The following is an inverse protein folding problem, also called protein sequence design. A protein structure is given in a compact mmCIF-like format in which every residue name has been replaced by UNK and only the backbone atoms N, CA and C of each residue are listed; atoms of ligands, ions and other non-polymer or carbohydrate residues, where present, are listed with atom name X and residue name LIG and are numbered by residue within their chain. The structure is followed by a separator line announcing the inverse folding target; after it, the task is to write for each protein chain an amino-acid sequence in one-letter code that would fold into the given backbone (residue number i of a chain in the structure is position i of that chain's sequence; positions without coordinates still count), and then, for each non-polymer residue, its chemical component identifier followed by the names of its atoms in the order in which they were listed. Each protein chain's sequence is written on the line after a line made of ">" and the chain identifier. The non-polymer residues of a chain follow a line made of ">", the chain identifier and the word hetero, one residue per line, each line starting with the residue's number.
data_IF_493409655657
#
_entry.id   IF_493409655657
#
_cell.length_a   1.000
_cell.length_b   1.000
_cell.length_c   1.000
_cell.angle_alpha   90.00
_cell.angle_beta   90.00
_cell.angle_gamma   90.00
#
_symmetry.space_group_name_H-M   'P 1'
#
loop_
_entity.id
_entity.type
_entity.pdbx_description
1 polymer ?
#
# COMPACT_ATOMS: atom_id res chain seq x y z
N UNK A 1 7.22 -16.65 22.72
CA UNK A 1 7.37 -15.27 22.21
C UNK A 1 6.23 -14.66 21.54
N UNK A 2 5.57 -13.11 21.49
CA UNK A 2 4.35 -13.47 20.66
C UNK A 2 5.04 -13.54 19.36
N UNK A 3 3.68 -13.84 18.80
CA UNK A 3 3.91 -13.63 16.90
C UNK A 3 3.55 -12.63 16.63
N UNK A 4 4.68 -11.89 15.78
CA UNK A 4 4.84 -11.21 14.66
C UNK A 4 3.55 -10.71 14.42
N UNK A 5 2.76 -9.69 14.47
CA UNK A 5 1.71 -9.00 13.96
C UNK A 5 1.83 -8.02 13.00
N UNK A 6 0.91 -7.34 12.24
CA UNK A 6 1.41 -6.12 11.41
C UNK A 6 -0.06 -5.34 11.32
N UNK A 7 0.08 -4.46 11.52
CA UNK A 7 -1.54 -3.37 11.59
C UNK A 7 -1.64 -2.62 10.36
N UNK A 8 -3.32 -3.15 10.14
CA UNK A 8 -4.14 -3.34 8.93
C UNK A 8 -3.86 -1.82 8.36
N UNK A 9 -3.37 -0.61 9.19
CA UNK A 9 -3.17 0.76 8.09
C UNK A 9 -1.26 0.49 7.38
N UNK A 10 -1.10 -0.09 7.74
CA UNK A 10 0.55 -0.51 7.09
C UNK A 10 0.68 -1.73 6.28
N UNK A 11 -0.52 -2.32 5.71
CA UNK A 11 -0.54 -3.45 5.28
C UNK A 11 0.28 -3.76 3.47
N UNK A 12 -0.30 -2.05 3.27
CA UNK A 12 0.26 -1.40 1.95
C UNK A 12 1.74 -1.77 1.67
N UNK A 13 2.44 -1.63 2.38
CA UNK A 13 3.91 -1.36 2.92
C UNK A 13 4.55 -2.85 2.30
N UNK A 14 3.86 -3.62 3.34
CA UNK A 14 4.37 -5.11 3.35
C UNK A 14 3.82 -6.00 2.15
N UNK A 15 2.78 -5.56 1.15
CA UNK A 15 2.12 -5.82 -0.17
C UNK A 15 2.73 -5.13 -1.06
N UNK A 16 3.71 -4.40 -1.06
CA UNK A 16 4.27 -3.32 -2.37
C UNK A 16 5.00 -4.35 -3.17
N UNK A 17 4.29 -4.21 -4.46
CA UNK A 17 4.85 -5.18 -5.38
C UNK A 17 6.68 -4.91 -5.43
N UNK A 18 7.26 -5.83 -5.89
CA UNK A 18 8.45 -5.81 -6.47
C UNK A 18 8.91 -5.36 -7.97
N UNK A 19 9.87 -4.72 -8.04
CA UNK A 19 10.55 -4.06 -9.33
C UNK A 19 10.97 -4.97 -10.41
N UNK A 20 10.96 -6.32 -9.86
CA UNK A 20 11.15 -7.56 -10.83
C UNK A 20 10.41 -8.36 -11.32
N UNK A 21 10.55 -9.09 -11.69
CA UNK A 21 9.83 -10.81 -11.95
C UNK A 21 9.38 -11.48 -10.86
N UNK A 22 8.45 -11.90 -10.65
CA UNK A 22 8.23 -12.44 -9.16
C UNK A 22 8.83 -14.22 -9.52
N UNK A 23 9.30 -14.94 -8.53
CA UNK A 23 9.48 -16.59 -8.75
C UNK A 23 9.08 -17.02 -9.69
N UNK A 24 7.30 -17.31 -9.40
CA UNK A 24 6.20 -17.68 -10.35
C UNK A 24 6.59 -17.53 -12.36
N UNK A 25 6.79 -16.06 -12.33
CA UNK A 25 6.77 -15.35 -13.70
C UNK A 25 8.28 -16.36 -14.24
N UNK A 26 9.20 -16.02 -13.19
CA UNK A 26 10.91 -16.64 -13.69
C UNK A 26 10.55 -17.31 -13.86
N UNK A 27 9.88 -19.02 -13.11
CA UNK A 27 9.72 -20.03 -13.20
C UNK A 27 9.23 -20.23 -14.88
N UNK A 28 7.99 -19.75 -14.90
CA UNK A 28 7.14 -19.62 -16.04
C UNK A 28 7.72 -19.44 -17.36
N UNK A 29 8.69 -18.07 -17.38
CA UNK A 29 9.87 -17.70 -18.74
C UNK A 29 10.48 -18.97 -18.86
N UNK A 30 11.05 -19.29 -17.98
CA UNK A 30 12.23 -20.31 -18.05
C UNK A 30 11.77 -21.97 -18.61
N UNK A 31 10.19 -22.27 -18.31
CA UNK A 31 9.27 -23.28 -18.86
C UNK A 31 9.25 -22.84 -20.46
N UNK A 32 8.65 -21.63 -20.30
CA UNK A 32 8.37 -21.38 -21.68
C UNK A 32 9.48 -21.48 -23.16
N UNK A 33 10.82 -20.63 -22.18
CA UNK A 33 12.09 -21.12 -22.89
C UNK A 33 12.61 -21.97 -23.73
N UNK A 34 12.07 -23.09 -22.67
CA UNK A 34 12.96 -24.54 -22.84
C UNK A 34 12.26 -25.38 -23.46
N UNK A 35 10.29 -25.13 -23.63
CA UNK A 35 9.96 -25.55 -24.69
C UNK A 35 9.92 -24.97 -26.03
N UNK A 36 10.51 -23.61 -26.47
CA UNK A 36 10.68 -23.15 -27.74
C UNK A 36 12.35 -23.24 -28.15
N UNK A 37 12.92 -23.92 -27.42
CA UNK A 37 14.57 -23.99 -27.30
C UNK A 37 14.49 -25.51 -27.78
N UNK A 38 13.72 -26.11 -27.49
CA UNK A 38 13.40 -27.46 -27.74
C UNK A 38 12.37 -28.22 -28.57
N UNK A 39 11.91 -26.79 -29.40
CA UNK A 39 11.09 -27.36 -30.44
C UNK A 39 12.37 -27.08 -31.69
N UNK A 40 12.67 -25.76 -31.71
CA UNK A 40 13.97 -25.57 -32.27
C UNK A 40 15.50 -25.99 -32.16
N UNK A 41 15.36 -27.04 -31.56
CA UNK A 41 16.67 -28.04 -31.19
C UNK A 41 15.59 -29.24 -32.19
N UNK A 42 14.40 -29.65 -32.23
CA UNK A 42 13.84 -30.85 -32.95
C UNK A 42 13.60 -30.34 -34.68
N UNK A 43 13.46 -29.40 -34.80
CA UNK A 43 13.35 -28.82 -36.21
C UNK A 43 14.97 -29.09 -36.62
N UNK A 44 16.20 -28.24 -35.94
CA UNK A 44 17.07 -28.47 -36.71
C UNK A 44 17.70 -29.57 -37.04
N UNK A 45 17.26 -30.69 -35.94
CA UNK A 45 17.75 -31.94 -36.39
C UNK A 45 17.32 -32.81 -37.30
N UNK A 46 15.93 -32.57 -37.20
CA UNK A 46 15.00 -33.17 -38.55
C UNK A 46 15.39 -32.64 -40.19
N UNK A 47 16.04 -31.18 -40.36
CA UNK A 47 16.62 -30.70 -41.63
C UNK A 47 18.62 -31.35 -41.31
N UNK A 48 18.63 -32.14 -40.61
CA UNK A 48 20.02 -32.71 -41.39
C UNK A 48 20.14 -34.07 -42.14
N UNK A 49 20.92 -33.73 -43.15
CA UNK A 49 21.07 -34.80 -43.73
C UNK A 49 22.52 -35.84 -43.74
N UNK A 50 22.60 -36.55 -42.97
CA UNK A 50 23.37 -37.92 -42.92
C UNK A 50 24.36 -37.22 -42.12
N UNK A 51 24.13 -37.79 -40.67
CA UNK A 51 25.46 -38.41 -39.68
C UNK A 51 26.36 -37.33 -38.87
N UNK A 52 26.07 -36.55 -39.22
CA UNK A 52 27.00 -35.52 -38.29
C UNK A 52 25.78 -34.15 -37.84
N UNK A 53 25.90 -34.37 -36.70
CA UNK A 53 25.68 -32.90 -35.30
C UNK A 53 25.97 -31.79 -36.25
N UNK A 54 25.13 -30.85 -36.30
CA UNK A 54 25.86 -29.55 -36.58
C UNK A 54 26.27 -29.03 -35.35
N UNK A 55 27.16 -28.03 -35.59
CA UNK A 55 27.69 -27.37 -34.45
C UNK A 55 26.18 -26.28 -34.27
N UNK A 56 25.46 -26.31 -34.14
CA UNK A 56 23.90 -25.40 -34.39
C UNK A 56 23.02 -26.29 -33.18
N UNK A 57 23.02 -27.70 -33.70
CA UNK A 57 22.53 -28.75 -32.88
C UNK A 57 23.17 -29.02 -31.24
N UNK A 58 24.32 -28.77 -31.40
CA UNK A 58 24.87 -29.18 -30.01
C UNK A 58 24.61 -27.89 -29.30
N UNK A 59 24.79 -26.93 -29.55
CA UNK A 59 24.85 -25.54 -29.21
C UNK A 59 23.47 -25.41 -28.38
N UNK A 60 22.48 -25.54 -29.45
CA UNK A 60 20.93 -26.23 -28.71
C UNK A 60 20.74 -26.84 -27.66
N UNK A 61 21.36 -28.30 -27.73
CA UNK A 61 21.78 -29.39 -26.77
C UNK A 61 22.35 -29.28 -25.38
N UNK A 62 23.15 -28.20 -25.44
CA UNK A 62 23.76 -27.23 -24.23
C UNK A 62 22.81 -26.39 -23.13
N UNK A 63 22.30 -25.28 -24.17
CA UNK A 63 21.39 -24.94 -23.76
C UNK A 63 20.08 -25.09 -23.32
N UNK A 64 19.67 -26.51 -23.53
CA UNK A 64 18.50 -27.20 -23.12
C UNK A 64 18.52 -28.03 -21.91
N UNK A 65 20.21 -28.12 -21.71
CA UNK A 65 20.49 -28.70 -20.46
C UNK A 65 20.71 -27.67 -19.25
N UNK A 66 21.12 -26.38 -19.76
CA UNK A 66 21.26 -25.54 -18.54
C UNK A 66 19.76 -25.15 -17.99
N UNK A 67 18.97 -24.85 -19.17
CA UNK A 67 17.51 -23.82 -18.88
C UNK A 67 16.98 -25.54 -18.00
N UNK A 68 16.86 -26.70 -18.19
CA UNK A 68 16.27 -28.18 -17.22
C UNK A 68 16.97 -27.75 -16.14
N UNK A 69 18.08 -27.41 -16.22
CA UNK A 69 18.84 -27.24 -14.52
C UNK A 69 18.09 -25.69 -13.69
N UNK A 70 18.30 -24.47 -14.63
CA UNK A 70 17.37 -23.52 -14.17
C UNK A 70 16.00 -23.81 -13.80
N UNK A 71 15.23 -24.80 -15.05
CA UNK A 71 13.53 -25.29 -14.28
C UNK A 71 13.90 -25.18 -13.11
N UNK A 72 14.26 -26.68 -12.98
CA UNK A 72 13.96 -27.33 -11.51
C UNK A 72 14.80 -26.55 -9.98
N UNK A 73 15.85 -25.78 -10.36
CA UNK A 73 15.96 -24.50 -9.50
C UNK A 73 14.67 -23.79 -8.89
N UNK A 74 14.90 -23.37 -10.04
CA UNK A 74 13.03 -22.39 -10.02
C UNK A 74 12.10 -23.15 -9.73
N UNK A 75 11.84 -24.39 -9.77
CA UNK A 75 10.91 -24.87 -9.20
C UNK A 75 10.76 -25.18 -7.62
N UNK A 76 11.95 -24.86 -7.48
CA UNK A 76 11.89 -25.07 -5.48
C UNK A 76 11.64 -24.11 -4.91
N UNK A 77 11.65 -22.44 -5.78
CA UNK A 77 11.34 -21.73 -5.44
C UNK A 77 10.36 -20.64 -5.54
N UNK A 78 9.81 -21.19 -6.77
CA UNK A 78 8.84 -20.68 -7.74
C UNK A 78 7.10 -19.75 -6.57
N UNK A 79 7.22 -20.70 -5.87
CA UNK A 79 6.33 -20.43 -4.63
C UNK A 79 6.76 -19.61 -3.19
N UNK A 80 7.66 -19.26 -3.54
CA UNK A 80 8.00 -17.95 -2.13
C UNK A 80 8.33 -17.00 -2.57
N UNK A 81 7.54 -16.12 -1.69
CA UNK A 81 7.71 -14.93 -1.48
C UNK A 81 8.54 -13.99 -1.58
N UNK A 82 8.67 -13.24 -2.88
CA UNK A 82 10.04 -12.37 -2.21
C UNK A 82 9.44 -10.93 -2.26
N UNK A 83 9.94 -10.42 -0.75
CA UNK A 83 9.57 -9.07 -0.25
C UNK A 83 10.03 -7.74 -1.33
N UNK A 84 9.73 -7.02 -1.57
CA UNK A 84 10.33 -5.73 -2.34
C UNK A 84 11.16 -4.88 -1.10
N UNK A 85 11.76 -3.61 -1.27
CA UNK A 85 12.60 -3.33 -0.69
C UNK A 85 12.10 -1.97 0.58
N UNK A 86 10.85 -2.21 -0.07
CA UNK A 86 9.58 -1.05 0.67
C UNK A 86 9.41 -1.87 1.98
N UNK A 87 8.69 -3.07 1.77
CA UNK A 87 8.36 -3.98 2.66
C UNK A 87 9.65 -4.29 3.53
N UNK A 88 10.97 -4.41 3.20
CA UNK A 88 12.63 -4.75 4.09
C UNK A 88 12.12 -3.17 4.77
N UNK A 89 11.90 -2.37 4.20
CA UNK A 89 12.48 -1.40 5.27
C UNK A 89 11.61 -1.26 5.97
N UNK A 90 10.45 -1.53 5.74
CA UNK A 90 9.15 -1.29 7.13
C UNK A 90 9.91 -2.49 8.42
N UNK A 91 9.87 -3.79 7.66
CA UNK A 91 10.19 -4.99 8.64
C UNK A 91 11.48 -4.37 9.64
N UNK A 92 12.60 -4.22 9.08
CA UNK A 92 13.74 -3.04 9.69
C UNK A 92 13.32 -2.01 10.64
N UNK A 93 12.24 -1.29 10.28
CA UNK A 93 11.25 -0.13 11.27
C UNK A 93 10.45 -0.43 12.25
N UNK A 94 10.29 -1.79 12.61
CA UNK A 94 9.48 -2.50 13.05
C UNK A 94 11.07 -3.57 13.78
N UNK A 95 11.38 -4.22 13.44
CA UNK A 95 12.48 -4.43 14.34
C UNK A 95 13.23 -3.53 15.29
N UNK A 96 13.88 -2.23 14.76
CA UNK A 96 14.26 -1.01 15.24
C UNK A 96 13.61 -0.82 16.73
N UNK A 97 12.55 -0.86 16.53
CA UNK A 97 11.48 -0.28 16.93
C UNK A 97 11.32 -1.44 18.18
N UNK A 98 11.27 -2.82 17.71
CA UNK A 98 11.52 -3.70 19.15
C UNK A 98 12.10 -3.97 19.77
N UNK A 99 13.37 -3.82 19.54
CA UNK A 99 14.94 -4.07 20.08
C UNK A 99 15.22 -3.01 20.54
N UNK A 100 14.95 -1.91 19.95
CA UNK A 100 16.33 -0.65 20.38
C UNK A 100 14.98 0.36 21.13
N UNK A 101 13.77 0.33 21.01
CA UNK A 101 13.03 1.29 21.21
C UNK A 101 12.85 2.84 20.11
N UNK A 102 13.29 2.47 18.96
CA UNK A 102 13.51 3.33 17.97
C UNK A 102 12.18 3.46 16.92
N UNK A 103 12.00 4.79 17.47
CA UNK A 103 10.28 5.53 16.41
C UNK A 103 10.80 6.17 15.72
N UNK A 104 10.64 6.30 14.41
CA UNK A 104 10.61 7.83 13.53
C UNK A 104 9.36 8.09 13.81
N UNK A 105 9.06 9.87 14.41
CA UNK A 105 7.87 10.14 14.30
C UNK A 105 8.24 11.49 13.36
N UNK A 106 7.20 11.27 12.50
CA UNK A 106 6.76 12.08 11.37
C UNK A 106 5.43 12.65 12.00
N UNK A 107 4.99 14.00 12.28
CA UNK A 107 4.18 14.94 12.49
C UNK A 107 4.05 15.57 11.80
N UNK A 108 2.72 15.40 10.58
CA UNK A 108 2.43 16.55 9.49
C UNK A 108 1.51 17.21 9.68
N UNK A 109 1.34 18.46 9.58
CA UNK A 109 -0.58 19.47 9.61
C UNK A 109 -1.54 18.19 8.68
N UNK A 110 -1.28 17.30 7.95
CA UNK A 110 -2.59 16.45 7.51
C UNK A 110 -2.83 15.62 8.11
N UNK A 111 -1.75 14.59 9.11
CA UNK A 111 -2.22 13.96 9.99
C UNK A 111 -2.81 14.40 10.97
N UNK A 112 -2.78 15.63 11.81
CA UNK A 112 -3.06 16.35 12.62
C UNK A 112 -4.36 16.62 12.26
N UNK A 113 -5.16 17.40 10.91
CA UNK A 113 -6.11 17.20 10.65
C UNK A 113 -6.83 15.94 10.93
N UNK A 114 -6.31 14.84 10.10
CA UNK A 114 -6.86 13.67 10.24
C UNK A 114 -7.07 13.04 11.42
N UNK A 115 -6.69 13.28 12.60
CA UNK A 115 -6.99 12.99 13.96
C UNK A 115 -7.77 13.70 14.60
N UNK A 116 -7.98 15.25 14.49
CA UNK A 116 -8.81 16.21 15.06
C UNK A 116 -9.76 16.05 14.50
N UNK A 117 -10.09 16.23 13.20
CA UNK A 117 -11.22 16.65 12.10
C UNK A 117 -12.26 14.84 12.02
N UNK A 118 -11.81 14.10 12.69
CA UNK A 118 -12.09 12.74 12.70
C UNK A 118 -13.91 12.68 12.82
N UNK A 119 -14.28 13.03 14.36
CA UNK A 119 -15.45 13.06 15.06
C UNK A 119 -16.23 14.08 14.16
N UNK A 120 -15.44 14.96 14.12
CA UNK A 120 -16.65 15.95 12.55
C UNK A 120 -16.97 15.71 11.65
N UNK A 121 -16.19 14.42 10.99
CA UNK A 121 -16.45 13.96 10.03
C UNK A 121 -17.51 12.83 9.61
N UNK A 122 -17.05 11.78 10.68
CA UNK A 122 -18.50 11.17 10.58
C UNK A 122 -19.60 11.82 11.22
N UNK A 123 -19.74 12.88 12.10
CA UNK A 123 -21.10 13.51 12.13
C UNK A 123 -21.42 13.91 10.80
N UNK A 124 -20.76 14.73 9.63
CA UNK A 124 -20.82 15.16 8.42
C UNK A 124 -21.30 13.99 7.41
N UNK A 125 -20.83 13.15 7.41
CA UNK A 125 -21.83 11.67 6.89
C UNK A 125 -22.69 11.08 7.33
N UNK A 126 -23.16 11.38 9.01
CA UNK A 126 -24.70 11.22 9.43
C UNK A 126 -25.95 12.31 8.90
N UNK A 127 -25.36 13.41 9.03
CA UNK A 127 -25.98 15.05 8.14
C UNK A 127 -26.42 14.50 6.96
N UNK A 128 -24.95 13.83 5.97
CA UNK A 128 -25.44 13.89 4.48
C UNK A 128 -26.56 12.82 4.23
N UNK A 129 -26.51 11.26 4.84
CA UNK A 129 -27.42 10.37 4.54
C UNK A 129 -28.60 9.63 5.66
N UNK A 130 -27.88 10.48 6.76
CA UNK A 130 -29.19 10.64 7.67
C UNK A 130 -28.66 8.44 8.74
N UNK A 131 -27.73 8.25 8.00
CA UNK A 131 -27.23 6.62 8.56
C UNK A 131 -26.13 6.88 9.93
N UNK A 132 -27.29 6.07 11.11
CA UNK A 132 -26.48 6.26 12.52
C UNK A 132 -24.67 5.76 12.03
N UNK A 133 -23.91 6.52 12.79
CA UNK A 133 -22.85 6.09 12.96
C UNK A 133 -22.36 6.24 14.22
N UNK A 134 -21.14 5.43 14.57
CA UNK A 134 -20.61 5.48 15.86
C UNK A 134 -19.40 5.32 15.62
N UNK A 135 -17.89 5.60 16.28
CA UNK A 135 -16.68 6.10 16.09
C UNK A 135 -16.22 4.39 16.67
N UNK A 136 -15.85 3.27 16.25
CA UNK A 136 -15.29 1.84 16.89
C UNK A 136 -14.26 2.48 17.98
N UNK A 137 -14.32 1.82 18.89
CA UNK A 137 -13.44 1.41 19.95
C UNK A 137 -12.74 0.45 20.34
N UNK A 138 -13.00 -0.80 19.55
CA UNK A 138 -12.81 -2.54 19.46
C UNK A 138 -11.90 -2.17 18.49
N UNK A 139 -10.66 -2.93 19.24
CA UNK A 139 -9.30 -3.50 18.89
C UNK A 139 -9.68 -4.86 18.29
N UNK A 140 -9.08 -5.58 17.11
CA UNK A 140 -9.26 -6.12 16.64
C UNK A 140 -7.72 -7.33 16.28
N UNK A 141 -7.78 -8.41 16.26
CA UNK A 141 -6.29 -9.05 16.29
C UNK A 141 -6.21 -10.67 15.92
N UNK A 142 -6.03 -10.81 14.73
CA UNK A 142 -5.65 -12.37 15.09
C UNK A 142 -4.26 -12.73 14.65
N UNK A 143 -3.67 -13.66 14.52
CA UNK A 143 -2.33 -14.31 14.24
C UNK A 143 -1.63 -13.79 13.25
N UNK A 144 -2.12 -12.99 11.88
CA UNK A 144 -1.16 -12.23 11.29
C UNK A 144 -1.38 -10.57 11.80
N UNK A 145 -2.57 -10.21 11.61
CA UNK A 145 -2.80 -8.51 11.82
C UNK A 145 -3.46 -7.94 12.77
N UNK A 146 -3.64 -6.71 12.75
CA UNK A 146 -4.36 -5.62 13.86
C UNK A 146 -4.86 -4.69 13.82
N UNK A 147 -5.66 -4.15 14.32
CA UNK A 147 -6.16 -2.81 13.74
C UNK A 147 -7.82 -2.88 14.59
N UNK A 148 -7.93 -1.50 13.97
CA UNK A 148 -9.09 -0.35 14.38
C UNK A 148 -9.94 -0.32 13.69
N UNK A 149 -10.83 -0.55 13.06
CA UNK A 149 -11.57 0.49 11.75
C UNK A 149 -12.03 1.79 12.54
N UNK A 150 -12.58 2.71 11.38
CA UNK A 150 -12.93 3.63 11.90
C UNK A 150 -14.66 4.10 12.61
N UNK A 151 -15.52 2.66 11.48
CA UNK A 151 -16.68 2.80 11.67
C UNK A 151 -17.22 1.48 11.07
N UNK A 152 -17.74 0.78 12.13
CA UNK A 152 -18.48 -0.44 11.82
C UNK A 152 -19.83 -0.56 11.52
N UNK A 153 -20.68 -1.54 10.27
CA UNK A 153 -21.78 -0.91 10.09
C UNK A 153 -22.76 -2.70 9.99
N UNK A 154 -23.75 -2.71 9.75
CA UNK A 154 -24.15 -4.11 10.20
C UNK A 154 -23.40 -4.68 9.02
N UNK A 155 -23.14 -4.86 7.71
CA UNK A 155 -22.26 -5.23 6.38
C UNK A 155 -21.55 -4.59 5.63
N UNK A 156 -20.99 -3.48 6.65
CA UNK A 156 -19.61 -2.70 5.88
C UNK A 156 -18.80 -1.99 6.87
N UNK A 157 -17.70 -1.96 6.87
CA UNK A 157 -16.37 -1.29 7.43
C UNK A 157 -16.81 -0.31 6.83
N UNK A 158 -16.79 1.14 6.94
CA UNK A 158 -16.36 2.73 6.67
C UNK A 158 -15.32 2.93 7.63
N UNK A 159 -14.07 3.37 6.84
CA UNK A 159 -12.91 4.18 6.37
C UNK A 159 -13.05 5.57 6.44
N UNK A 160 -13.21 6.59 6.99
CA UNK A 160 -12.91 8.03 6.77
C UNK A 160 -11.68 8.54 6.63
N UNK A 161 -11.48 9.44 5.54
CA UNK A 161 -10.23 10.17 5.49
C UNK A 161 -10.66 11.24 5.17
N UNK A 162 -10.02 11.98 6.26
CA UNK A 162 -9.91 13.64 6.07
C UNK A 162 -8.85 14.27 4.80
N UNK A 163 -9.44 14.34 3.79
CA UNK A 163 -8.46 15.71 3.05
C UNK A 163 -8.03 17.06 3.44
N UNK A 164 -6.75 16.87 2.66
CA UNK A 164 -6.06 18.37 3.32
C UNK A 164 -6.38 19.20 2.38
N UNK A 165 -6.73 19.47 1.32
CA UNK A 165 -6.88 20.29 0.59
C UNK A 165 -8.36 20.08 -0.72
N UNK A 166 -8.98 20.77 -1.36
CA UNK A 166 -9.45 20.16 -2.65
C UNK A 166 -9.13 19.72 -3.75
N UNK A 167 -7.86 20.34 -4.00
CA UNK A 167 -6.90 19.41 -4.53
C UNK A 167 -6.48 17.49 -4.60
N UNK A 168 -6.24 17.52 -3.33
CA UNK A 168 -6.33 15.97 -2.80
C UNK A 168 -7.23 15.21 -2.22
N UNK A 169 -8.89 15.89 -2.24
CA UNK A 169 -9.79 15.81 -2.30
C UNK A 169 -10.19 15.30 -3.52
N UNK A 170 -10.26 16.20 -4.75
CA UNK A 170 -10.36 15.98 -6.70
C UNK A 170 -9.71 14.90 -6.72
N UNK A 171 -8.43 14.48 -6.35
CA UNK A 171 -7.53 13.31 -6.65
C UNK A 171 -7.95 11.93 -5.60
N UNK A 172 -8.56 11.80 -4.75
CA UNK A 172 -8.82 10.89 -3.90
C UNK A 172 -9.10 9.85 -5.16
N UNK A 173 -8.73 8.60 -4.57
CA UNK A 173 -8.57 7.36 -4.72
C UNK A 173 -8.36 6.31 -4.29
N UNK A 174 -8.73 5.10 -4.47
CA UNK A 174 -8.33 3.81 -3.70
C UNK A 174 -7.06 3.58 -4.38
N UNK A 175 -5.94 3.87 -2.96
CA UNK A 175 -4.70 3.41 -3.61
C UNK A 175 -4.51 2.16 -2.70
N UNK A 176 -3.41 1.56 -3.27
CA UNK A 176 -3.23 0.25 -2.46
C UNK A 176 -2.87 -0.06 -1.18
N UNK A 177 -2.34 1.12 -0.36
CA UNK A 177 -2.70 1.09 1.28
C UNK A 177 -4.22 0.99 2.03
N UNK A 178 -4.95 1.73 1.44
CA UNK A 178 -5.77 2.01 1.37
C UNK A 178 -6.69 -0.04 1.36
N UNK A 179 -6.53 -0.17 0.06
CA UNK A 179 -7.06 -1.71 -0.39
C UNK A 179 -6.66 -2.36 0.51
N UNK A 180 -5.30 -2.47 0.83
CA UNK A 180 -4.80 -3.56 1.70
C UNK A 180 -5.49 -3.63 3.25
N UNK A 181 -5.25 -2.23 3.46
CA UNK A 181 -5.71 -1.78 5.04
C UNK A 181 -7.40 -2.17 4.94
N UNK A 182 -8.26 -2.26 3.76
CA UNK A 182 -9.40 -2.55 4.09
C UNK A 182 -9.71 -4.19 3.86
N UNK A 183 -9.00 -4.63 3.11
CA UNK A 183 -8.80 -6.04 2.88
C UNK A 183 -8.93 -6.35 4.43
N UNK A 184 -7.37 -5.91 5.10
CA UNK A 184 -6.94 -6.53 6.47
C UNK A 184 -8.46 -6.53 7.31
N UNK A 185 -8.92 -5.10 7.56
CA UNK A 185 -10.09 -5.18 8.08
C UNK A 185 -11.42 -5.68 8.03
N UNK A 186 -11.76 -5.89 6.87
CA UNK A 186 -12.78 -7.06 6.92
C UNK A 186 -12.59 -8.54 7.07
N UNK A 187 -11.11 -8.54 7.03
CA UNK A 187 -10.48 -10.11 7.38
C UNK A 187 -10.81 -10.32 8.96
N UNK A 188 -10.07 -9.16 9.70
CA UNK A 188 -10.70 -9.35 11.22
C UNK A 188 -12.12 -9.10 11.85
N UNK A 189 -12.75 -8.30 11.32
CA UNK A 189 -14.06 -8.13 11.51
C UNK A 189 -15.08 -9.23 10.65
N UNK A 190 -14.57 -10.33 9.86
CA UNK A 190 -15.49 -10.85 9.24
C UNK A 190 -16.86 -10.45 7.98
N UNK A 191 -16.34 -8.98 7.91
CA UNK A 191 -17.72 -7.86 7.09
C UNK A 191 -17.07 -8.48 5.62
N UNK A 192 -18.00 -8.58 5.06
CA UNK A 192 -17.86 -8.58 3.18
C UNK A 192 -17.46 -7.25 2.56
N UNK A 193 -17.73 -6.48 2.84
CA UNK A 193 -17.87 -4.92 2.11
C UNK A 193 -16.65 -4.13 2.72
N UNK A 194 -16.40 -3.35 2.13
CA UNK A 194 -14.92 -1.71 2.65
C UNK A 194 -15.72 -0.62 1.82
N UNK A 195 -16.24 0.37 2.95
CA UNK A 195 -16.21 1.51 2.24
C UNK A 195 -15.53 2.68 2.79
N UNK A 196 -14.88 2.97 1.35
CA UNK A 196 -13.97 4.22 1.77
C UNK A 196 -13.83 5.29 1.52
N UNK A 197 -14.26 6.52 2.43
CA UNK A 197 -14.85 7.76 2.34
C UNK A 197 -14.10 9.04 2.76
N UNK A 198 -14.00 9.61 2.01
CA UNK A 198 -13.22 10.63 2.09
C UNK A 198 -13.91 11.92 1.88
N UNK A 199 -13.48 13.08 2.97
CA UNK A 199 -14.44 14.16 3.41
C UNK A 199 -13.85 15.29 3.81
N UNK A 200 -14.48 16.26 3.48
CA UNK A 200 -13.54 17.52 3.19
C UNK A 200 -14.12 18.24 4.08
N UNK A 201 -13.67 18.29 4.72
CA UNK A 201 -14.00 19.02 6.48
C UNK A 201 -13.25 20.29 6.33
N UNK A 202 -13.49 21.60 7.17
CA UNK A 202 -12.64 22.24 7.23
C UNK A 202 -11.51 21.97 8.08
N UNK A 203 -10.32 22.82 8.13
CA UNK A 203 -8.52 22.65 8.58
C UNK A 203 -9.25 23.44 9.92
N UNK A 204 -8.85 22.78 11.10
CA UNK A 204 -8.82 23.95 12.50
C UNK A 204 -8.33 24.89 11.97
N UNK A 205 -8.59 26.18 12.73
CA UNK A 205 -7.59 27.62 12.49
C UNK A 205 -6.74 27.72 13.26
N UNK A 206 -6.13 26.63 13.80
CA UNK A 206 -4.96 26.73 14.99
C UNK A 206 -3.88 25.94 13.49
N UNK A 207 -4.63 24.82 13.18
CA UNK A 207 -3.86 24.18 11.89
C UNK A 207 -3.57 25.36 10.79
N UNK A 208 -4.45 25.58 10.45
CA UNK A 208 -4.43 26.49 9.37
C UNK A 208 -3.31 27.72 9.82
N UNK A 209 -3.09 27.95 10.80
CA UNK A 209 -2.25 29.42 11.23
C UNK A 209 -0.79 28.92 11.38
N UNK A 210 -0.60 27.22 12.12
CA UNK A 210 0.48 27.06 11.36
C UNK A 210 1.23 26.63 10.04
N UNK A 211 0.07 26.02 9.04
CA UNK A 211 0.59 26.04 7.83
C UNK A 211 0.96 27.36 7.30
N UNK A 212 0.16 28.59 7.77
CA UNK A 212 0.74 29.59 7.31
C UNK A 212 1.95 30.04 7.79
N UNK A 213 2.39 29.80 9.04
CA UNK A 213 3.33 30.40 9.34
C UNK A 213 5.06 29.36 9.00
N UNK A 214 4.42 28.62 8.58
CA UNK A 214 5.36 27.69 7.68
C UNK A 214 5.70 27.87 6.33
N UNK A 215 4.89 28.23 5.49
CA UNK A 215 5.01 28.57 4.64
C UNK A 215 5.40 29.91 4.44
N UNK A 216 5.53 30.63 5.21
CA UNK A 216 6.15 32.05 5.35
C UNK A 216 7.71 32.29 6.08
N UNK A 217 7.73 31.05 6.47
CA UNK A 217 9.08 30.65 6.51
C UNK A 217 10.16 30.17 5.79
N UNK A 218 9.74 29.37 4.98
CA UNK A 218 9.66 28.39 3.45
C UNK A 218 10.22 29.97 2.72
N UNK A 219 9.37 30.93 2.53
CA UNK A 219 9.33 32.26 1.52
C UNK A 219 10.45 32.90 2.08
N UNK A 220 10.22 33.16 3.17
CA UNK A 220 11.45 34.22 3.86
C UNK A 220 12.60 33.65 3.74
N UNK A 221 13.22 32.20 3.47
CA UNK A 221 14.73 31.73 3.35
C UNK A 221 14.70 31.20 1.69
N UNK A 222 13.43 31.23 0.88
CA UNK A 222 13.75 31.36 -0.77
C UNK A 222 14.31 32.77 -1.58
N UNK A 223 13.57 33.85 -0.92
CA UNK A 223 13.48 35.07 -1.44
C UNK A 223 14.05 36.19 -0.20
N UNK A 224 15.06 36.82 -0.49
CA UNK A 224 15.87 38.22 -0.11
C UNK A 224 15.79 39.15 -0.52
N UNK A 225 14.65 39.45 -1.62
CA UNK A 225 13.87 40.50 -1.35
C UNK A 225 12.74 41.10 -1.11
N UNK A 226 11.79 40.58 -0.33
CA UNK A 226 10.92 40.99 0.39
C UNK A 226 9.58 41.05 -0.46
N UNK A 227 9.59 40.97 -1.98
CA UNK A 227 8.01 41.03 -3.09
C UNK A 227 7.40 40.24 -3.05
N UNK A 228 6.50 39.85 -1.71
CA UNK A 228 5.85 38.79 -1.74
C UNK A 228 4.19 39.83 -0.75
N UNK A 229 3.24 39.74 -1.38
CA UNK A 229 2.74 40.27 -0.32
C UNK A 229 1.85 39.09 0.56
N UNK A 230 2.56 39.27 2.02
CA UNK A 230 2.13 38.01 3.12
C UNK A 230 0.75 37.98 3.68
N UNK A 231 0.17 39.06 3.49
CA UNK A 231 -1.68 39.26 3.51
C UNK A 231 -2.25 38.25 2.41
N UNK A 232 -2.18 38.61 1.39
CA UNK A 232 -2.81 37.82 0.51
C UNK A 232 -2.33 35.79 0.03
N UNK A 233 -0.86 36.06 0.55
CA UNK A 233 -0.86 34.46 0.69
C UNK A 233 -1.24 33.56 1.94
N UNK A 234 -1.32 34.63 2.71
CA UNK A 234 -2.34 34.17 4.56
C UNK A 234 -3.63 33.63 3.85
N UNK A 235 -4.60 34.80 2.71
CA UNK A 235 -5.83 34.04 2.88
C UNK A 235 -5.96 33.55 1.99
N UNK A 236 -5.40 32.84 0.92
CA UNK A 236 -5.36 32.17 -0.38
C UNK A 236 -5.37 30.85 0.77
N UNK A 237 -4.30 30.62 2.11
CA UNK A 237 -4.10 29.50 2.93
C UNK A 237 -5.41 29.33 3.01
N UNK A 238 -5.86 29.76 3.75
CA UNK A 238 -7.14 30.25 4.59
C UNK A 238 -8.24 29.80 3.76
N UNK A 239 -8.67 30.54 2.46
CA UNK A 239 -9.43 29.64 1.46
C UNK A 239 -9.63 28.30 1.34
N UNK A 240 -8.24 28.14 0.92
CA UNK A 240 -7.87 26.45 0.56
C UNK A 240 -8.03 25.67 1.35
N UNK A 241 -8.24 25.66 3.03
CA UNK A 241 -8.43 25.24 4.02
C UNK A 241 -10.14 25.19 4.42
N UNK A 242 -10.95 25.88 3.85
CA UNK A 242 -12.30 26.42 4.36
C UNK A 242 -13.50 25.72 3.18
N UNK A 243 -13.89 24.86 3.21
CA UNK A 243 -14.94 24.26 2.63
C UNK A 243 -16.37 24.68 3.24
N UNK A 244 -16.97 24.96 4.21
CA UNK A 244 -17.77 24.90 4.29
C UNK A 244 -19.13 25.25 3.79
N UNK A 245 -18.18 26.36 2.78
CA UNK A 245 -19.33 27.18 1.68
C UNK A 245 -19.95 26.03 0.35
N UNK A 246 -19.30 24.91 0.16
CA UNK A 246 -19.52 24.28 -0.49
C UNK A 246 -20.84 23.00 0.19
N UNK A 247 -21.98 22.78 -0.80
CA UNK A 247 -22.92 21.64 -0.39
C UNK A 247 -22.37 20.34 0.39
N UNK A 248 -22.64 19.96 1.44
CA UNK A 248 -21.87 18.79 1.87
C UNK A 248 -21.82 17.47 0.92
N UNK A 249 -23.22 17.11 0.21
CA UNK A 249 -22.69 16.23 -1.24
C UNK A 249 -21.29 16.40 -2.24
N UNK A 250 -21.00 17.51 -2.26
CA UNK A 250 -19.66 18.33 -2.62
C UNK A 250 -18.59 17.85 -1.91
N UNK A 251 -19.29 17.14 -0.99
CA UNK A 251 -17.81 17.11 0.13
C UNK A 251 -17.27 15.80 0.74
N UNK A 252 -17.95 14.98 0.24
CA UNK A 252 -18.00 13.37 0.40
C UNK A 252 -17.96 13.08 -0.95
N UNK A 253 -16.64 11.65 -1.01
CA UNK A 253 -16.41 10.77 -2.02
C UNK A 253 -16.30 9.51 -1.55
N UNK A 254 -16.92 8.81 -2.22
CA UNK A 254 -17.17 7.21 -1.22
C UNK A 254 -16.79 6.13 -2.37
N UNK A 255 -15.91 5.66 -2.33
CA UNK A 255 -15.32 4.32 -2.85
C UNK A 255 -15.85 3.04 -2.02
N UNK A 256 -16.30 1.86 -2.96
CA UNK A 256 -16.27 0.46 -2.28
C UNK A 256 -15.77 -0.52 -2.95
N UNK A 257 -15.47 -1.49 -1.90
CA UNK A 257 -14.82 -2.68 -3.08
C UNK A 257 -14.98 -3.90 -1.15
N UNK A 258 -15.19 -5.05 -1.94
CA UNK A 258 -15.68 -6.03 -1.24
C UNK A 258 -14.19 -6.91 -0.68
N UNK A 259 -14.15 -7.63 -0.08
CA UNK A 259 -13.45 -8.87 0.49
C UNK A 259 -12.98 -10.02 -0.55
N UNK A 260 -11.82 -9.98 -0.59
CA UNK A 260 -11.29 -10.79 -1.45
C UNK A 260 -10.35 -12.21 -0.92
N UNK A 261 -10.37 -13.10 -0.96
CA UNK A 261 -9.69 -14.38 0.41
C UNK A 261 -8.94 -15.00 -0.73
N UNK A 262 -8.51 -14.89 -1.89
CA UNK A 262 -7.29 -14.93 -2.29
C UNK A 262 -6.16 -14.13 -2.42
N UNK A 263 -6.41 -12.28 -1.96
CA UNK A 263 -5.74 -11.77 -1.58
C UNK A 263 -5.13 -11.49 -0.05
N UNK A 264 -6.13 -12.59 0.54
CA UNK A 264 -5.94 -12.58 2.29
C UNK A 264 -5.20 -13.44 2.12
N UNK A 265 -5.12 -14.74 1.72
CA UNK A 265 -4.14 -16.04 1.42
C UNK A 265 -2.90 -15.45 0.81
N UNK A 266 -2.60 -14.51 0.19
CA UNK A 266 -1.33 -13.92 -0.54
C UNK A 266 -0.61 -13.12 0.32
N UNK A 267 -1.24 -11.97 1.28
CA UNK A 267 -1.35 -11.47 2.55
C UNK A 267 -0.43 -12.16 3.16
N UNK A 268 -1.32 -13.38 3.73
CA UNK A 268 -0.67 -14.06 4.66
C UNK A 268 0.95 -15.02 4.93
N UNK A 269 0.95 -15.38 3.38
CA UNK A 269 2.31 -15.78 2.70
C UNK A 269 2.53 -14.76 2.74
N UNK A 270 2.60 -13.24 2.55
CA UNK A 270 3.72 -12.33 2.83
C UNK A 270 4.24 -12.10 3.98
N UNK A 271 2.85 -12.12 4.79
CA UNK A 271 3.40 -11.95 6.25
C UNK A 271 4.74 -13.21 7.14
N UNK A 272 4.14 -14.27 6.28
CA UNK A 272 5.17 -15.07 6.87
C UNK A 272 6.57 -15.02 6.36
N UNK A 273 6.76 -14.81 5.04
CA UNK A 273 8.24 -14.18 4.58
C UNK A 273 8.69 -13.28 5.32
N UNK A 274 7.97 -11.98 5.68
CA UNK A 274 8.06 -11.16 6.56
C UNK A 274 8.75 -11.52 7.81
N UNK A 275 7.52 -12.15 7.97
CA UNK A 275 8.66 -13.09 10.04
C UNK A 275 9.97 -13.71 9.56
N UNK A 276 9.69 -14.48 8.46
CA UNK A 276 11.62 -15.45 7.75
C UNK A 276 12.44 -13.74 8.43
N UNK A 277 12.20 -12.86 7.08
CA UNK A 277 12.97 -11.66 6.80
C UNK A 277 13.50 -11.01 8.60
N UNK A 278 12.38 -10.79 9.48
CA UNK A 278 12.63 -10.38 10.94
C UNK A 278 13.45 -10.82 11.55
N UNK A 279 13.18 -12.06 11.34
CA UNK A 279 13.76 -12.87 12.52
C UNK A 279 15.54 -13.28 11.95
N UNK A 280 15.74 -12.47 10.43
CA UNK A 280 16.99 -12.73 9.98
C UNK A 280 17.94 -11.89 10.17
N UNK A 281 17.16 -10.48 10.73
CA UNK A 281 17.78 -9.04 11.04
C UNK A 281 18.59 -9.23 11.88
N UNK A 282 20.38 -8.70 12.16
CA UNK A 282 20.90 -8.60 13.39
C UNK A 282 21.79 -7.18 12.49
N UNK A 283 21.99 -6.56 14.43
CA UNK A 283 23.15 -4.99 14.21
C UNK A 283 24.75 -6.24 13.65
#
# INVERSE_FOLDING_TARGET
>A
METLTFSCHSLGKIMTPTRGKSNIDKYNDAVELLASTNTKYNETKNNETKNKETKAAINLLEKITELKAQVKELELIKDDVILSETAKSYIEEIWLRNNYGYKDTVITHELIKGIVCEKESIELLVENDSEYREKNTEFFKNDYIHGSPDVILEEVIEDVKNSWTLKTFFKADISSDYYWQGQGYMDLTGKKKYKLTYVLSDTPPEIVTKEINWQMAKLSYAVTDGCFDKDKIAEQIRKNHTFSHLPIEKRIKVFEFEYNESDINKLYKTIDAARIYYNSISL
#
